data_IF_370661331360
#
_entry.id   IF_370661331360
#
_cell.length_a   1.000
_cell.length_b   1.000
_cell.length_c   1.000
_cell.angle_alpha   90.00
_cell.angle_beta   90.00
_cell.angle_gamma   90.00
#
_symmetry.space_group_name_H-M   'P 1'
#
loop_
_entity.id
_entity.type
_entity.pdbx_description
1 polymer ?
#
# COMPACT_ATOMS: atom_id res chain seq x y z
N UNK A 1 15.22 1.15 -9.29
CA UNK A 1 14.03 0.68 -7.92
C UNK A 1 12.96 0.18 -8.79
N UNK A 2 12.36 -1.37 -8.83
CA UNK A 2 11.35 -1.78 -9.76
C UNK A 2 10.29 -1.78 -8.32
N UNK A 3 9.15 -0.83 -8.74
CA UNK A 3 8.27 -0.91 -7.75
C UNK A 3 6.93 -1.72 -8.61
N UNK A 4 5.96 -2.67 -8.20
CA UNK A 4 4.63 -3.17 -8.37
C UNK A 4 3.93 -2.98 -7.50
N UNK A 5 2.33 -2.37 -8.20
CA UNK A 5 0.98 -2.21 -6.81
C UNK A 5 0.37 -3.43 -7.65
N UNK A 6 0.21 -4.23 -6.43
CA UNK A 6 -1.17 -5.51 -6.38
C UNK A 6 -2.09 -5.10 -5.51
N UNK A 7 -3.37 -5.44 -5.06
CA UNK A 7 -5.02 -5.42 -4.36
C UNK A 7 -4.58 -6.56 -3.96
N UNK A 8 -4.98 -6.66 -2.93
CA UNK A 8 -5.37 -8.02 -2.54
C UNK A 8 -6.78 -7.89 -1.61
N UNK A 9 -7.76 -8.46 -2.64
CA UNK A 9 -8.84 -8.83 -1.65
C UNK A 9 -9.38 -10.00 -1.10
N UNK A 10 -9.31 -9.80 0.30
CA UNK A 10 -9.62 -10.64 1.34
C UNK A 10 -10.72 -11.75 1.88
N UNK A 11 -11.73 -10.89 0.54
CA UNK A 11 -13.25 -11.63 1.32
C UNK A 11 -13.42 -12.13 -0.19
N UNK A 12 -14.14 -13.23 0.13
CA UNK A 12 -14.82 -14.54 -0.90
C UNK A 12 -15.91 -14.18 -1.51
N UNK A 13 -16.66 -12.87 -0.93
CA UNK A 13 -17.97 -13.09 -1.18
C UNK A 13 -19.13 -11.75 -1.77
N UNK A 14 -18.15 -10.39 -2.14
CA UNK A 14 -19.08 -8.94 -2.48
C UNK A 14 -18.73 -8.62 -3.71
N UNK A 15 -19.70 -8.93 -4.77
CA UNK A 15 -19.24 -8.48 -5.62
C UNK A 15 -19.83 -7.01 -6.31
N UNK A 16 -18.73 -6.00 -5.47
CA UNK A 16 -18.60 -4.69 -5.46
C UNK A 16 -17.11 -4.77 -6.44
N UNK A 17 -17.14 -4.13 -7.46
CA UNK A 17 -16.08 -3.86 -8.24
C UNK A 17 -15.20 -2.54 -7.96
N UNK A 18 -14.56 -2.91 -6.63
CA UNK A 18 -13.21 -2.35 -5.97
C UNK A 18 -12.35 -1.86 -7.02
N UNK A 19 -12.26 -1.01 -8.11
CA UNK A 19 -11.53 -1.05 -9.26
C UNK A 19 -9.96 -0.19 -8.45
N UNK A 20 -9.20 -0.92 -7.89
CA UNK A 20 -8.15 -0.43 -7.64
C UNK A 20 -7.04 0.16 -8.94
N UNK A 21 -6.88 1.13 -9.09
CA UNK A 21 -6.37 1.44 -10.32
C UNK A 21 -4.45 1.32 -10.23
N UNK A 22 -4.35 0.21 -10.95
CA UNK A 22 -3.34 -1.00 -10.84
C UNK A 22 -2.84 0.10 -11.44
N UNK A 23 -1.53 0.75 -10.93
CA UNK A 23 -0.31 1.51 -11.44
C UNK A 23 0.50 -0.19 -11.94
N UNK A 24 0.61 0.55 -13.19
CA UNK A 24 2.20 -0.23 -14.04
C UNK A 24 3.44 -0.64 -13.28
N UNK A 25 3.94 -1.00 -13.37
CA UNK A 25 5.38 -1.45 -12.67
C UNK A 25 6.21 -0.21 -12.88
N UNK A 26 6.27 0.69 -11.70
CA UNK A 26 7.23 1.74 -12.09
C UNK A 26 8.17 1.68 -12.15
N UNK A 27 9.74 2.00 -12.46
CA UNK A 27 10.70 2.25 -12.30
C UNK A 27 11.31 3.32 -12.00
N UNK A 28 12.15 3.63 -10.75
CA UNK A 28 12.44 4.54 -10.29
C UNK A 28 13.92 5.00 -9.91
N UNK A 29 14.68 5.91 -10.46
CA UNK A 29 16.00 6.23 -10.15
C UNK A 29 16.43 5.99 -8.29
N UNK A 30 17.60 5.76 -8.06
CA UNK A 30 17.96 6.30 -6.87
C UNK A 30 17.30 7.48 -6.26
N UNK A 31 16.81 7.88 -4.61
CA UNK A 31 17.17 9.23 -4.69
C UNK A 31 15.79 9.76 -5.11
N UNK A 32 14.95 9.22 -5.96
CA UNK A 32 13.62 9.46 -6.29
C UNK A 32 12.71 9.13 -5.09
N UNK A 33 11.21 10.28 -4.64
CA UNK A 33 10.20 9.65 -4.47
C UNK A 33 8.81 9.53 -5.61
N UNK A 34 8.14 8.28 -4.91
CA UNK A 34 7.03 8.05 -5.39
C UNK A 34 5.86 8.08 -4.31
N UNK A 35 4.64 7.77 -5.43
CA UNK A 35 3.25 8.02 -4.23
C UNK A 35 2.69 7.46 -4.88
N UNK A 36 2.72 6.28 -4.28
CA UNK A 36 1.20 4.73 -4.30
C UNK A 36 0.14 5.42 -4.45
N UNK A 37 -0.86 4.75 -4.91
CA UNK A 37 -2.30 5.22 -5.05
C UNK A 37 -3.02 4.22 -4.53
N UNK A 38 -4.08 3.54 -3.50
CA UNK A 38 -5.15 2.79 -3.78
C UNK A 38 -6.23 3.52 -3.44
N UNK A 39 -7.23 3.12 -4.27
CA UNK A 39 -8.75 3.26 -4.33
C UNK A 39 -9.73 2.51 -4.25
N UNK A 40 -10.09 2.40 -3.75
CA UNK A 40 -11.49 1.49 -3.23
C UNK A 40 -12.18 2.03 -2.81
N UNK A 41 -13.77 1.80 -2.91
CA UNK A 41 -15.29 2.07 -2.82
C UNK A 41 -15.77 1.59 -1.51
N UNK A 42 -15.74 2.20 -0.33
CA UNK A 42 -15.97 1.35 1.13
C UNK A 42 -14.71 1.14 1.59
N UNK A 43 -13.51 1.72 1.92
CA UNK A 43 -12.36 1.39 2.71
C UNK A 43 -13.08 1.54 4.02
N UNK A 44 -13.11 0.54 4.92
CA UNK A 44 -13.34 0.29 6.28
C UNK A 44 -11.67 -0.44 6.83
N UNK A 45 -11.03 -1.08 6.18
CA UNK A 45 -9.65 -1.44 6.48
C UNK A 45 -8.74 -1.34 5.30
N UNK A 46 -7.33 -0.47 5.82
CA UNK A 46 -6.33 -0.51 5.07
C UNK A 46 -4.95 -0.79 5.60
N UNK A 47 -4.57 -1.70 4.28
CA UNK A 47 -2.95 -2.53 4.94
C UNK A 47 -2.22 -1.79 3.56
N UNK A 48 -0.86 -1.96 4.06
CA UNK A 48 0.08 -1.80 3.05
C UNK A 48 1.30 -2.50 3.55
N UNK A 49 1.66 -3.48 2.50
CA UNK A 49 2.68 -4.47 2.57
C UNK A 49 3.66 -4.62 1.48
N UNK A 50 4.74 -4.56 2.00
CA UNK A 50 5.67 -4.83 0.73
C UNK A 50 6.35 -6.26 0.95
N UNK A 51 6.71 -6.87 -0.40
CA UNK A 51 7.24 -8.13 -0.49
C UNK A 51 8.82 -7.72 -1.18
N UNK A 52 9.68 -8.35 -0.74
CA UNK A 52 11.19 -8.27 -1.45
C UNK A 52 11.18 -9.65 -2.15
N UNK A 53 11.86 -9.67 -3.45
CA UNK A 53 12.17 -10.80 -3.83
C UNK A 53 12.78 -12.17 -2.80
N UNK A 54 12.60 -13.09 -2.56
CA UNK A 54 13.08 -13.85 -1.40
C UNK A 54 13.32 -13.91 -0.45
N UNK A 55 11.82 -12.48 0.16
CA UNK A 55 12.21 -12.37 1.35
C UNK A 55 10.63 -12.68 1.55
N UNK A 56 10.10 -12.77 3.07
CA UNK A 56 8.99 -12.76 3.71
C UNK A 56 7.60 -11.57 3.75
N UNK A 57 6.70 -11.41 3.34
CA UNK A 57 5.82 -10.16 3.61
C UNK A 57 6.31 -9.37 4.86
N UNK A 58 6.68 -7.62 4.35
CA UNK A 58 6.82 -7.31 5.87
C UNK A 58 5.83 -6.25 5.78
N UNK A 59 4.92 -6.21 6.69
CA UNK A 59 4.23 -5.04 6.82
C UNK A 59 4.57 -3.35 6.83
N UNK A 60 4.03 -2.66 6.41
CA UNK A 60 4.57 -1.24 6.60
C UNK A 60 3.38 -0.61 7.47
N UNK A 61 2.22 -0.90 7.14
CA UNK A 61 0.97 -0.03 7.91
C UNK A 61 0.30 -1.18 7.93
N UNK A 62 -0.61 -0.88 9.10
CA UNK A 62 -1.89 -1.43 8.97
C UNK A 62 -3.12 -0.55 9.77
N UNK A 63 -4.00 -0.52 9.67
CA UNK A 63 -5.29 -0.35 9.67
C UNK A 63 -6.72 -0.68 10.17
N UNK A 64 -6.75 -1.06 11.25
CA UNK A 64 -8.41 -1.76 11.79
C UNK A 64 -9.54 -0.92 11.67
N UNK A 65 -10.20 -0.98 11.45
CA UNK A 65 -11.57 -0.21 11.34
C UNK A 65 -12.41 0.42 12.25
N UNK A 66 -11.58 -0.06 13.67
CA UNK A 66 -11.59 0.63 15.05
C UNK A 66 -11.08 1.78 14.99
N UNK A 67 -10.11 2.25 14.08
CA UNK A 67 -8.82 3.37 14.86
C UNK A 67 -7.83 2.58 15.21
N UNK A 68 -7.40 1.55 15.54
CA UNK A 68 -5.90 1.18 15.83
C UNK A 68 -5.07 1.09 14.60
N UNK A 69 -4.32 1.94 14.40
CA UNK A 69 -2.94 2.31 13.37
C UNK A 69 -2.01 1.76 14.23
N UNK A 70 -0.77 0.55 13.13
CA UNK A 70 0.44 0.47 13.35
C UNK A 70 1.11 0.77 12.19
N UNK A 71 2.21 1.56 12.52
CA UNK A 71 3.52 1.70 11.71
C UNK A 71 4.46 1.37 11.58
N UNK A 72 5.39 0.57 10.92
CA UNK A 72 6.44 -0.37 11.27
C UNK A 72 7.39 0.81 11.75
N UNK A 73 8.47 1.04 12.49
CA UNK A 73 9.50 1.73 13.16
C UNK A 73 10.49 1.60 12.25
N UNK A 74 10.67 0.52 11.66
CA UNK A 74 11.95 0.63 10.83
C UNK A 74 11.58 1.54 9.23
N UNK A 75 10.47 1.75 8.85
CA UNK A 75 10.11 2.03 8.16
C UNK A 75 9.07 3.84 8.06
N UNK A 76 9.27 4.15 9.26
CA UNK A 76 8.38 5.27 9.55
C UNK A 76 9.14 7.17 8.85
N UNK A 77 10.62 6.70 8.83
CA UNK A 77 10.91 7.59 8.26
C UNK A 77 11.11 8.00 6.50
N UNK A 78 10.69 6.66 6.24
CA UNK A 78 10.77 6.46 4.74
C UNK A 78 9.69 6.74 4.07
N UNK A 79 8.46 5.92 4.68
CA UNK A 79 7.31 5.74 4.17
C UNK A 79 6.12 6.31 4.88
N UNK A 80 5.46 7.38 4.09
CA UNK A 80 4.80 7.85 4.90
C UNK A 80 2.95 7.77 4.43
N UNK A 81 1.95 7.45 5.46
CA UNK A 81 0.74 6.75 4.82
C UNK A 81 -0.39 8.32 5.04
N UNK A 82 -1.46 7.97 4.26
CA UNK A 82 -1.78 9.17 3.83
C UNK A 82 -3.83 8.49 2.99
N UNK A 83 -4.54 9.34 4.01
CA UNK A 83 -6.19 8.73 3.37
C UNK A 83 -6.82 10.06 3.19
N UNK A 84 -7.51 9.71 1.85
CA UNK A 84 -8.73 10.49 2.06
C UNK A 84 -10.01 10.33 1.52
N UNK A 85 -10.94 9.96 3.30
CA UNK A 85 -11.95 9.68 3.51
C UNK A 85 -13.13 10.09 2.29
N UNK A 86 -12.95 11.28 1.76
CA UNK A 86 -14.05 11.74 0.71
C UNK A 86 -13.92 10.78 -1.12
N UNK A 87 -12.93 10.47 -1.20
CA UNK A 87 -12.28 9.98 -2.29
C UNK A 87 -12.44 8.10 -1.78
N UNK A 88 -12.37 7.46 -0.56
CA UNK A 88 -12.01 6.50 -0.51
C UNK A 88 -10.96 6.29 -1.33
N UNK A 89 -9.86 6.76 -0.70
CA UNK A 89 -8.30 6.29 -0.82
C UNK A 89 -7.43 6.52 -0.59
N UNK A 90 -6.20 5.50 -0.47
CA UNK A 90 -5.27 5.33 0.23
C UNK A 90 -3.99 5.15 -0.14
N UNK A 91 -3.00 5.99 0.21
CA UNK A 91 -1.58 6.88 -0.20
C UNK A 91 -0.54 6.42 0.45
N UNK A 92 0.70 5.69 0.00
CA UNK A 92 1.64 5.41 0.07
C UNK A 92 2.45 6.41 -0.44
N UNK A 93 3.24 7.82 0.67
CA UNK A 93 4.65 8.27 0.01
C UNK A 93 5.20 7.53 0.27
N UNK A 94 6.80 7.58 -0.19
CA UNK A 94 7.86 6.86 -0.06
C UNK A 94 8.65 8.14 -0.74
N UNK A 95 10.01 8.20 0.27
CA UNK A 95 10.30 9.27 0.06
C UNK A 95 12.21 8.49 -0.04
N UNK A 96 13.02 9.53 -0.80
CA UNK A 96 14.69 8.91 -1.18
C UNK A 96 14.83 7.07 -1.07
N UNK A 97 14.08 6.87 -2.82
CA UNK A 97 13.96 5.58 -2.70
C UNK A 97 15.60 4.86 -3.03
N UNK A 98 15.45 3.75 -2.40
CA UNK A 98 16.99 2.72 -2.60
C UNK A 98 16.84 1.80 -3.33
N UNK A 99 17.86 0.95 -3.67
CA UNK A 99 17.54 -0.43 -4.26
C UNK A 99 17.32 -1.12 -3.84
N UNK A 100 17.33 -1.15 -2.09
CA UNK A 100 16.42 -2.28 -1.30
C UNK A 100 14.80 -1.94 -0.93
N UNK A 101 14.31 -0.89 -1.50
CA UNK A 101 12.81 -0.60 -1.91
C UNK A 101 12.54 -1.23 -3.45
N UNK A 102 13.06 -1.95 -4.04
CA UNK A 102 12.45 -2.95 -5.24
C UNK A 102 11.48 -3.86 -4.42
N UNK A 103 10.36 -3.85 -4.51
CA UNK A 103 9.77 -4.74 -4.43
C UNK A 103 7.68 -4.83 -4.90
N UNK A 104 7.37 -5.69 -4.66
CA UNK A 104 5.95 -5.65 -4.73
C UNK A 104 5.28 -5.03 -3.66
N UNK A 105 4.61 -4.01 -3.93
CA UNK A 105 3.80 -3.49 -2.62
C UNK A 105 2.57 -4.19 -3.17
N UNK A 106 1.86 -4.55 -1.59
CA UNK A 106 0.27 -4.51 -1.81
C UNK A 106 -0.59 -3.52 -1.05
N UNK A 107 -2.06 -3.29 -1.28
CA UNK A 107 -2.90 -2.83 -0.88
C UNK A 107 -3.79 -4.00 -0.55
N UNK A 108 -3.96 -4.28 0.74
CA UNK A 108 -4.83 -5.11 1.49
C UNK A 108 -6.34 -4.21 2.37
N UNK A 109 -6.99 -4.80 1.44
CA UNK A 109 -8.54 -3.85 2.34
C UNK A 109 -9.41 -6.01 2.69
N UNK A 110 -9.99 -5.74 3.90
CA UNK A 110 -10.82 -6.29 4.40
C UNK A 110 -12.02 -5.88 4.03
N UNK A 111 -13.66 -6.42 3.59
CA UNK A 111 -14.80 -6.10 3.24
C UNK A 111 -15.32 -5.81 4.53
N UNK A 112 -16.29 -5.47 4.88
CA UNK A 112 -16.87 -5.48 6.04
C UNK A 112 -18.62 -6.65 5.11
#
# INVERSE_FOLDING_TARGET
IQMSLTCIFTSWFSALPAVCLRSESVVKRPGESHKLTCSASGIYFSSWIRQREGKPMDWIFYQWGSGSFHQNDALKNKFSYSRDTSAGTVYLQMNSLKAEDSAVYYCARDAQ
#
